data_IF_656951683844
#
_entry.id   IF_656951683844
#
_cell.length_a   1.000
_cell.length_b   1.000
_cell.length_c   1.000
_cell.angle_alpha   90.00
_cell.angle_beta   90.00
_cell.angle_gamma   90.00
#
_symmetry.space_group_name_H-M   'P 1'
#
loop_
_entity.id
_entity.type
_entity.pdbx_description
1 polymer ?
#
# COMPACT_ATOMS: atom_id res chain seq x y z
N UNK A 1 19.88 -9.45 -7.74
CA UNK A 1 19.75 -7.72 -8.86
C UNK A 1 18.28 -7.19 -8.85
N UNK A 2 18.22 -5.90 -8.58
CA UNK A 2 17.33 -5.14 -8.64
C UNK A 2 17.77 -4.17 -9.99
N UNK A 3 16.77 -4.31 -10.93
CA UNK A 3 16.60 -3.29 -12.01
C UNK A 3 15.87 -1.76 -12.16
N UNK A 4 15.99 -0.90 -11.58
CA UNK A 4 15.09 0.19 -12.13
C UNK A 4 15.42 0.86 -13.35
N UNK A 5 14.03 1.63 -14.13
CA UNK A 5 14.48 1.92 -15.17
C UNK A 5 14.65 3.04 -15.13
N UNK A 6 13.97 4.02 -14.02
CA UNK A 6 14.79 5.84 -13.85
C UNK A 6 15.38 5.70 -12.45
N UNK A 7 14.40 6.32 -11.56
CA UNK A 7 14.71 6.25 -10.02
C UNK A 7 13.71 5.28 -9.05
N UNK A 8 14.51 4.98 -8.11
CA UNK A 8 13.37 4.50 -7.42
C UNK A 8 12.41 5.54 -6.68
N UNK A 9 11.26 5.18 -6.81
CA UNK A 9 9.84 5.53 -6.83
C UNK A 9 9.10 6.29 -7.70
N UNK A 10 10.01 6.60 -8.49
CA UNK A 10 9.75 7.76 -9.53
C UNK A 10 8.37 7.35 -10.35
N UNK A 11 7.75 6.15 -10.14
CA UNK A 11 7.02 5.81 -10.98
C UNK A 11 5.27 6.17 -10.05
N UNK A 12 4.59 5.10 -10.05
CA UNK A 12 2.84 5.28 -9.08
C UNK A 12 3.51 5.00 -7.81
N UNK A 13 4.47 4.92 -7.03
CA UNK A 13 4.89 4.52 -5.92
C UNK A 13 4.67 5.93 -5.26
N UNK A 14 5.19 7.28 -5.64
CA UNK A 14 5.02 8.25 -5.25
C UNK A 14 3.52 8.81 -4.91
N UNK A 15 2.65 8.43 -5.91
CA UNK A 15 1.01 8.57 -5.70
C UNK A 15 0.40 7.87 -4.97
N UNK A 16 1.08 6.64 -4.35
CA UNK A 16 0.14 6.37 -3.47
C UNK A 16 -0.09 6.50 -2.26
N UNK A 17 -1.54 6.10 -2.10
CA UNK A 17 -2.24 6.97 -0.81
C UNK A 17 -1.52 6.31 0.52
N UNK A 18 -0.60 5.33 0.75
CA UNK A 18 0.35 4.95 1.84
C UNK A 18 -0.99 4.31 3.17
N UNK A 19 -1.63 3.87 2.73
CA UNK A 19 -2.74 3.35 3.83
C UNK A 19 -2.46 1.48 3.87
N UNK A 20 -1.76 1.79 5.40
CA UNK A 20 -0.97 0.06 5.81
C UNK A 20 -2.55 -0.47 6.14
N UNK A 21 -3.39 -1.07 6.34
CA UNK A 21 -4.45 -2.02 7.23
C UNK A 21 -3.77 -3.02 7.16
N UNK A 22 -4.67 -3.36 8.53
CA UNK A 22 -4.43 -4.73 8.99
C UNK A 22 -5.30 -5.74 8.27
N UNK A 23 -6.43 -5.37 8.44
CA UNK A 23 -7.55 -6.46 8.20
C UNK A 23 -7.76 -6.60 6.88
N UNK A 24 -7.77 -7.62 6.12
CA UNK A 24 -8.15 -7.75 4.27
C UNK A 24 -9.09 -8.62 3.93
N UNK A 25 -9.62 -8.80 2.85
CA UNK A 25 -10.74 -9.35 2.47
C UNK A 25 -10.82 -10.77 2.80
N UNK A 26 -10.04 -11.40 2.97
CA UNK A 26 -9.39 -12.97 3.59
C UNK A 26 -8.82 -13.30 4.26
N UNK A 27 -8.32 -14.16 4.63
CA UNK A 27 -7.44 -15.00 6.37
C UNK A 27 -5.95 -14.38 5.35
N UNK A 28 -5.64 -15.25 4.17
CA UNK A 28 -4.18 -15.05 3.45
C UNK A 28 -4.03 -13.59 3.31
N UNK A 29 -4.69 -12.22 2.72
CA UNK A 29 -4.52 -11.00 2.55
C UNK A 29 -4.38 -10.69 4.44
N UNK A 30 -5.64 -10.57 5.32
CA UNK A 30 -5.02 -10.31 6.81
C UNK A 30 -3.66 -10.74 7.20
N UNK A 31 -3.35 -11.82 7.22
CA UNK A 31 -1.95 -12.67 7.66
C UNK A 31 -0.90 -11.71 7.07
N UNK A 32 -0.77 -11.36 6.02
CA UNK A 32 0.27 -11.04 4.89
C UNK A 32 0.27 -9.35 5.32
N UNK A 33 -0.80 -8.86 5.49
CA UNK A 33 -1.27 -7.62 5.78
C UNK A 33 -0.52 -7.09 7.37
N UNK A 34 -0.91 -7.47 8.39
CA UNK A 34 -0.40 -7.72 9.45
C UNK A 34 1.47 -8.19 9.35
N UNK A 35 1.71 -9.21 8.82
CA UNK A 35 3.36 -9.82 8.55
C UNK A 35 3.84 -8.26 8.07
N UNK A 36 3.25 -7.24 7.39
CA UNK A 36 3.62 -6.29 6.06
C UNK A 36 3.94 -5.08 7.06
N UNK A 37 3.46 -4.81 7.97
CA UNK A 37 2.78 -4.03 9.40
C UNK A 37 4.18 -4.09 10.08
N UNK A 38 4.33 -5.49 10.65
CA UNK A 38 5.31 -5.97 11.99
C UNK A 38 6.93 -5.50 10.99
N UNK A 39 6.98 -6.21 9.68
CA UNK A 39 8.22 -5.90 9.05
C UNK A 39 8.64 -4.39 8.92
N UNK A 40 7.72 -3.60 8.90
CA UNK A 40 8.39 -2.03 8.73
C UNK A 40 8.51 -1.77 10.10
N UNK A 41 7.89 -2.25 10.59
CA UNK A 41 8.21 -1.93 12.51
C UNK A 41 9.76 -2.26 12.57
N UNK A 42 10.15 -3.49 12.11
CA UNK A 42 11.26 -4.09 12.96
C UNK A 42 11.72 -3.51 11.65
N UNK A 43 12.54 -3.69 10.29
CA UNK A 43 13.30 -3.01 9.18
C UNK A 43 13.36 -1.24 9.92
N UNK A 44 12.60 -0.89 10.54
CA UNK A 44 12.88 0.68 10.27
C UNK A 44 13.73 0.50 11.89
N UNK A 45 14.16 -0.25 12.97
CA UNK A 45 14.92 -0.27 13.48
C UNK A 45 15.99 -0.84 13.35
N UNK A 46 16.12 -2.37 12.19
CA UNK A 46 17.37 -3.12 11.60
C UNK A 46 18.11 -1.74 11.05
N UNK A 47 17.72 -0.99 10.27
CA UNK A 47 18.05 -0.22 9.00
C UNK A 47 18.35 1.27 9.48
N UNK A 48 17.93 1.52 10.90
CA UNK A 48 18.10 2.95 11.05
C UNK A 48 17.57 4.16 10.36
N UNK A 49 15.96 3.54 9.96
CA UNK A 49 15.62 4.43 8.62
C UNK A 49 14.08 4.17 8.50
N UNK A 50 13.65 5.50 8.51
CA UNK A 50 12.02 5.46 9.22
C UNK A 50 11.06 5.20 8.41
N UNK A 51 9.96 4.09 8.51
CA UNK A 51 9.28 3.38 7.86
C UNK A 51 8.18 4.89 7.02
N UNK A 52 8.62 5.95 7.92
CA UNK A 52 7.60 7.06 7.64
C UNK A 52 6.23 6.68 7.96
N UNK A 53 6.00 5.53 9.01
CA UNK A 53 4.40 5.00 9.63
C UNK A 53 4.26 6.10 10.68
N UNK A 54 2.64 6.48 10.32
CA UNK A 54 1.77 7.39 11.29
C UNK A 54 0.80 6.19 11.80
N UNK A 55 0.95 5.75 12.97
CA UNK A 55 0.42 5.13 13.62
C UNK A 55 -0.79 5.84 14.17
N UNK A 56 -1.75 6.42 13.39
CA UNK A 56 -2.84 7.01 13.40
C UNK A 56 -4.73 6.15 13.37
N UNK A 57 -4.05 5.03 12.90
CA UNK A 57 -5.74 4.34 12.89
C UNK A 57 -6.35 4.36 11.50
N UNK A 58 -7.38 4.09 11.14
CA UNK A 58 -8.23 3.89 10.41
C UNK A 58 -10.00 3.90 10.95
N UNK A 59 -10.14 4.70 10.40
CA UNK A 59 -12.14 5.42 10.48
C UNK A 59 -12.54 4.78 9.38
N UNK A 60 -13.52 3.77 9.82
CA UNK A 60 -14.42 3.43 8.38
C UNK A 60 -16.12 4.09 8.72
N UNK A 61 -16.29 4.90 7.93
CA UNK A 61 -17.53 5.19 8.03
C UNK A 61 -18.69 4.24 7.31
N UNK A 62 -20.11 4.29 7.44
CA UNK A 62 -21.42 3.96 7.07
C UNK A 62 -22.66 4.37 6.84
N UNK A 63 -23.19 5.39 5.73
CA UNK A 63 -24.02 6.21 5.64
C UNK A 63 -25.04 5.34 5.03
N UNK A 64 -25.23 3.73 4.68
CA UNK A 64 -26.14 2.93 4.38
C UNK A 64 -26.48 1.66 5.34
N UNK A 65 -27.78 1.23 5.22
CA UNK A 65 -27.76 0.17 6.42
C UNK A 65 -27.15 -0.58 5.48
N UNK A 66 -26.66 -0.99 4.28
CA UNK A 66 -25.89 -2.29 4.12
C UNK A 66 -24.24 -2.44 4.23
N UNK A 67 -23.72 -1.11 4.14
CA UNK A 67 -22.77 -0.99 4.67
C UNK A 67 -22.57 -0.81 5.90
N UNK A 68 -23.49 -0.69 7.29
CA UNK A 68 -23.26 -0.89 8.24
C UNK A 68 -23.35 -2.55 8.69
N UNK A 69 -24.05 -2.89 8.50
CA UNK A 69 -23.93 -4.51 8.29
C UNK A 69 -22.69 -5.02 8.44
N UNK A 70 -21.58 -4.99 7.37
CA UNK A 70 -20.54 -4.88 6.86
C UNK A 70 -19.62 -4.52 7.77
N UNK A 71 -19.83 -3.16 8.05
CA UNK A 71 -18.94 -3.26 9.05
C UNK A 71 -18.83 -4.05 10.58
N UNK A 72 -19.99 -3.80 10.46
CA UNK A 72 -20.25 -4.51 12.17
C UNK A 72 -19.63 -6.02 11.64
N UNK A 73 -19.52 -6.62 10.45
CA UNK A 73 -19.28 -8.14 10.10
C UNK A 73 -17.33 -8.32 10.03
N UNK A 74 -17.18 -6.94 9.40
CA UNK A 74 -15.63 -6.75 9.55
C UNK A 74 -15.19 -6.89 11.13
N UNK A 75 -15.77 -6.06 12.02
CA UNK A 75 -15.22 -5.74 13.52
C UNK A 75 -15.84 -7.05 14.15
N UNK A 76 -16.39 -7.96 13.59
CA UNK A 76 -16.55 -9.56 14.18
C UNK A 76 -15.19 -10.46 13.83
N UNK A 77 -15.07 -10.26 12.47
CA UNK A 77 -14.13 -11.24 11.65
C UNK A 77 -12.65 -10.72 12.50
N UNK A 78 -12.63 -9.48 12.53
CA UNK A 78 -11.12 -8.90 12.93
C UNK A 78 -11.03 -9.55 14.20
N UNK A 79 -11.30 -9.83 14.89
CA UNK A 79 -11.75 -10.77 16.44
C UNK A 79 -10.62 -12.01 15.84
N UNK A 80 -11.27 -12.76 14.79
CA UNK A 80 -10.30 -13.97 14.70
C UNK A 80 -8.84 -13.47 14.24
N UNK A 81 -8.21 -12.29 13.99
CA UNK A 81 -7.34 -12.32 13.74
C UNK A 81 -6.33 -11.64 14.64
N UNK A 82 -6.98 -10.88 15.61
CA UNK A 82 -6.45 -9.95 17.11
C UNK A 82 -6.05 -8.82 16.43
N UNK A 83 -7.33 -8.49 15.40
CA UNK A 83 -7.03 -6.70 14.99
C UNK A 83 -7.79 -6.39 16.14
N UNK A 84 -7.57 -5.05 16.53
CA UNK A 84 -8.13 -4.54 17.37
C UNK A 84 -9.40 -3.67 16.62
N UNK A 85 -10.70 -3.17 17.11
CA UNK A 85 -11.57 -2.82 16.44
C UNK A 85 -12.56 -2.24 17.39
N UNK A 86 -13.02 -1.11 17.70
CA UNK A 86 -13.89 -1.10 18.14
C UNK A 86 -14.84 0.48 17.32
N UNK A 87 -16.28 -0.33 17.42
CA UNK A 87 -17.35 0.10 16.58
C UNK A 87 -17.93 1.40 17.14
N UNK A 88 -18.28 2.46 17.08
CA UNK A 88 -18.66 3.58 17.46
C UNK A 88 -19.68 4.28 16.85
N UNK A 89 -20.57 5.29 17.39
CA UNK A 89 -21.79 5.29 17.00
C UNK A 89 -21.84 6.55 16.04
N UNK A 90 -22.50 7.16 15.89
CA UNK A 90 -22.69 8.84 15.45
C UNK A 90 -22.95 9.61 15.96
N UNK A 91 -22.85 9.61 17.31
CA UNK A 91 -22.26 10.50 18.32
C UNK A 91 -21.26 10.62 19.05
N UNK A 92 -20.43 9.83 19.26
CA UNK A 92 -19.04 8.96 19.16
C UNK A 92 -18.12 9.94 18.22
N UNK A 93 -18.85 9.16 16.47
CA UNK A 93 -17.98 9.60 15.27
C UNK A 93 -18.03 11.22 15.43
N UNK A 94 -18.60 12.05 15.80
CA UNK A 94 -19.12 13.91 15.78
C UNK A 94 -18.79 14.28 17.01
N UNK A 95 -18.16 13.46 17.89
CA UNK A 95 -17.51 14.02 18.90
C UNK A 95 -15.96 14.24 18.66
N UNK A 96 -15.60 12.99 18.16
CA UNK A 96 -14.24 12.82 18.23
C UNK A 96 -13.54 12.91 17.37
N UNK A 97 -13.99 13.03 15.96
CA UNK A 97 -13.70 13.58 14.91
C UNK A 97 -14.89 14.24 14.39
N UNK A 98 -14.70 15.75 14.95
CA UNK A 98 -15.61 16.87 14.09
C UNK A 98 -15.40 17.52 12.79
N UNK A 99 -14.37 16.82 12.21
CA UNK A 99 -14.01 16.94 10.54
C UNK A 99 -15.02 15.94 9.67
N UNK A 100 -15.31 15.26 9.99
CA UNK A 100 -16.23 14.46 9.43
C UNK A 100 -17.67 14.83 9.78
N UNK A 101 -18.67 15.62 8.37
CA UNK A 101 -19.66 15.38 8.57
C UNK A 101 -20.99 14.61 8.72
N UNK A 102 -21.36 14.12 9.96
CA UNK A 102 -22.03 13.19 10.13
C UNK A 102 -23.64 12.90 10.07
N UNK A 103 -24.41 13.76 9.48
CA UNK A 103 -25.20 14.00 8.93
C UNK A 103 -26.00 12.62 8.35
N UNK A 104 -25.79 11.74 7.26
CA UNK A 104 -26.09 11.22 7.06
C UNK A 104 -25.54 9.56 7.63
N UNK A 105 -24.33 9.43 8.70
CA UNK A 105 -23.24 8.65 9.02
C UNK A 105 -24.59 7.63 9.97
N UNK A 106 -24.47 6.38 9.84
CA UNK A 106 -25.07 5.56 10.87
C UNK A 106 -24.30 5.10 11.85
N UNK A 107 -23.33 4.68 12.01
CA UNK A 107 -21.81 4.80 12.79
C UNK A 107 -20.81 4.22 11.05
N UNK A 108 -19.86 4.02 12.54
CA UNK A 108 -18.76 3.30 11.83
C UNK A 108 -17.66 2.69 12.80
N UNK A 109 -16.30 1.98 12.13
CA UNK A 109 -15.23 0.96 13.03
C UNK A 109 -14.05 1.71 13.00
N UNK A 110 -13.52 2.13 13.75
CA UNK A 110 -12.38 2.09 14.12
C UNK A 110 -10.87 1.10 14.36
N UNK A 111 -9.88 1.25 13.72
CA UNK A 111 -9.10 0.11 13.80
C UNK A 111 -7.63 1.49 14.23
N UNK A 112 -7.75 0.97 15.54
CA UNK A 112 -6.29 1.77 16.36
C UNK A 112 -4.94 1.45 15.54
N UNK A 113 -5.12 0.49 15.06
CA UNK A 113 -3.82 0.02 14.58
C UNK A 113 -3.47 -0.11 13.24
N UNK A 114 -4.24 0.19 12.18
CA UNK A 114 -4.04 1.04 11.23
C UNK A 114 -3.40 1.93 11.51
N UNK A 115 -2.43 2.49 10.02
CA UNK A 115 -1.55 3.16 10.17
C UNK A 115 -1.82 4.10 8.65
N UNK A 116 -0.99 5.07 8.16
CA UNK A 116 -0.29 5.93 6.91
C UNK A 116 0.82 5.86 7.20
N UNK A 117 1.47 5.09 5.78
CA UNK A 117 3.44 4.98 5.27
C UNK A 117 3.32 6.43 4.21
N UNK A 118 4.53 6.95 4.50
CA UNK A 118 4.94 7.87 3.09
C UNK A 118 5.75 6.52 2.37
N UNK A 119 4.72 6.27 1.05
CA UNK A 119 5.60 5.33 -0.02
C UNK A 119 7.02 5.26 -0.67
N UNK A 120 7.51 6.36 -0.59
CA UNK A 120 8.43 6.85 -1.30
C UNK A 120 9.90 6.68 0.42
N UNK A 121 9.30 6.98 1.06
CA UNK A 121 10.20 6.49 2.47
C UNK A 121 10.07 4.88 2.96
N UNK A 122 9.24 4.32 2.93
CA UNK A 122 8.37 2.84 3.00
C UNK A 122 9.90 2.35 1.98
N UNK A 123 9.63 2.80 0.89
CA UNK A 123 10.56 1.69 -0.73
C UNK A 123 12.18 2.11 -0.27
N UNK A 124 12.54 3.58 0.33
CA UNK A 124 14.28 4.13 0.36
C UNK A 124 14.32 2.77 1.78
N UNK A 125 13.75 2.60 2.92
CA UNK A 125 13.78 1.73 3.75
C UNK A 125 14.09 0.29 3.64
N UNK A 126 13.15 -0.14 2.39
CA UNK A 126 12.99 -1.65 1.90
C UNK A 126 14.55 -1.98 1.15
N UNK A 127 15.02 -0.94 0.05
CA UNK A 127 15.57 -1.00 -0.63
C UNK A 127 16.81 -0.92 0.48
N UNK A 128 17.57 0.16 1.72
CA UNK A 128 18.73 -0.20 1.99
C UNK A 128 18.92 -1.32 2.76
N UNK A 129 17.38 -1.90 3.24
CA UNK A 129 17.45 -3.11 4.13
C UNK A 129 17.61 -4.11 2.91
N UNK A 130 17.56 -4.10 1.92
CA UNK A 130 17.87 -5.41 0.92
C UNK A 130 19.42 -5.40 0.45
N UNK A 131 19.78 -3.76 0.49
CA UNK A 131 20.77 -3.41 -0.16
C UNK A 131 22.19 -4.29 1.31
N UNK A 132 21.68 -4.01 2.54
CA UNK A 132 22.29 -4.57 3.18
C UNK A 132 22.56 -6.00 3.65
N UNK A 133 21.66 -7.03 3.08
CA UNK A 133 21.36 -7.81 2.55
C UNK A 133 22.24 -8.68 1.58
N UNK A 134 22.70 -7.79 0.92
CA UNK A 134 23.54 -8.06 -0.59
C UNK A 134 22.87 -7.66 -2.02
N UNK A 135 21.57 -7.47 -1.75
CA UNK A 135 21.13 -6.94 -3.03
C UNK A 135 22.17 -5.63 -3.48
N UNK A 136 22.00 -5.92 -4.97
CA UNK A 136 22.62 -4.85 -5.60
C UNK A 136 21.28 -4.27 -6.58
N UNK A 137 21.24 -2.78 -6.55
CA UNK A 137 19.77 -1.69 -7.03
C UNK A 137 20.86 -0.71 -7.87
N UNK A 138 20.42 -1.12 -8.83
CA UNK A 138 20.64 -0.19 -10.30
C UNK A 138 19.68 0.37 -10.78
N UNK A 139 19.84 2.27 -10.79
CA UNK A 139 18.51 3.03 -11.07
C UNK A 139 19.07 3.35 -12.59
N UNK A 140 18.25 3.69 -13.22
CA UNK A 140 18.36 4.27 -14.76
C UNK A 140 19.05 3.34 -15.80
N UNK A 141 18.20 2.18 -15.49
CA UNK A 141 18.88 1.04 -15.57
C UNK A 141 17.38 0.42 -16.57
N UNK A 142 16.92 0.48 -17.46
CA UNK A 142 15.75 -0.24 -18.40
C UNK A 142 15.86 -1.62 -18.68
N UNK A 143 15.28 -2.24 -18.98
CA UNK A 143 15.22 -4.08 -19.27
C UNK A 143 14.73 -3.62 -20.73
N UNK A 144 15.87 -3.77 -21.44
CA UNK A 144 15.40 -3.52 -22.98
C UNK A 144 15.00 -5.13 -23.56
N UNK A 145 15.33 -5.91 -23.52
CA UNK A 145 14.85 -7.23 -23.42
C UNK A 145 15.02 -8.45 -22.49
N UNK A 146 14.36 -9.10 -22.45
CA UNK A 146 14.46 -10.46 -21.82
C UNK A 146 14.67 -11.70 -22.74
N UNK A 147 15.88 -12.33 -22.11
CA UNK A 147 16.49 -13.31 -23.00
C UNK A 147 16.02 -14.43 -22.78
N UNK A 148 15.48 -15.49 -23.68
CA UNK A 148 14.81 -16.81 -23.49
C UNK A 148 15.76 -17.79 -24.29
N UNK A 149 16.22 -18.92 -23.68
CA UNK A 149 16.77 -20.23 -24.39
C UNK A 149 16.21 -21.50 -24.13
N UNK A 150 15.87 -22.14 -25.10
CA UNK A 150 15.18 -23.30 -25.00
C UNK A 150 13.66 -23.09 -24.15
N UNK A 151 13.01 -22.22 -24.40
CA UNK A 151 11.90 -22.19 -23.70
C UNK A 151 11.77 -21.43 -22.43
N UNK A 152 13.03 -21.38 -21.50
CA UNK A 152 13.57 -20.62 -20.50
C UNK A 152 13.99 -19.71 -20.42
N UNK A 153 14.08 -19.00 -19.21
CA UNK A 153 14.87 -17.48 -18.97
C UNK A 153 16.32 -17.76 -19.28
N UNK A 154 17.14 -16.90 -19.66
CA UNK A 154 18.48 -17.27 -19.69
C UNK A 154 19.32 -15.61 -19.03
N UNK A 155 18.36 -15.01 -19.79
CA UNK A 155 19.22 -13.15 -18.35
C UNK A 155 18.01 -12.39 -18.98
N UNK A 156 18.33 -11.22 -18.94
CA UNK A 156 18.22 -9.66 -19.58
C UNK A 156 19.14 -8.68 -19.89
N UNK A 157 18.70 -8.03 -20.80
CA UNK A 157 19.45 -7.04 -21.52
C UNK A 157 19.54 -5.96 -21.18
N UNK A 158 20.90 -5.00 -21.03
CA UNK A 158 20.44 -3.60 -20.00
C UNK A 158 21.57 -3.09 -20.83
N UNK A 159 21.41 -1.80 -21.20
CA UNK A 159 22.55 -1.03 -21.89
C UNK A 159 23.29 -1.46 -22.95
N UNK A 160 22.73 -2.35 -23.34
CA UNK A 160 23.45 -3.15 -24.77
C UNK A 160 24.33 -4.46 -23.79
N UNK A 161 24.36 -4.40 -22.36
CA UNK A 161 24.82 -5.61 -22.07
C UNK A 161 23.91 -7.13 -21.91
N UNK A 162 24.30 -8.29 -21.33
CA UNK A 162 23.66 -9.27 -21.07
C UNK A 162 24.13 -9.52 -19.39
N UNK A 163 22.84 -9.87 -18.83
CA UNK A 163 22.93 -10.15 -17.41
C UNK A 163 22.49 -11.38 -17.22
N UNK A 164 23.22 -12.45 -17.29
CA UNK A 164 22.64 -13.99 -17.10
C UNK A 164 21.54 -14.15 -15.47
N UNK A 165 20.83 -15.20 -16.20
CA UNK A 165 19.89 -15.23 -14.78
C UNK A 165 19.28 -16.71 -14.88
N UNK A 166 18.84 -17.45 -13.56
CA UNK A 166 17.68 -18.57 -14.44
C UNK A 166 16.38 -18.15 -14.00
N UNK A 167 15.94 -17.31 -13.18
CA UNK A 167 14.95 -16.47 -12.57
C UNK A 167 14.46 -15.26 -13.41
N UNK A 168 13.47 -14.41 -13.44
CA UNK A 168 13.33 -12.82 -13.37
C UNK A 168 11.79 -13.06 -12.55
N UNK A 169 11.70 -12.10 -11.55
CA UNK A 169 10.47 -11.10 -10.75
C UNK A 169 10.04 -9.94 -11.52
N UNK A 170 9.11 -10.03 -12.31
CA UNK A 170 8.20 -8.93 -12.60
C UNK A 170 7.98 -7.92 -11.81
N UNK A 171 8.55 -6.93 -11.30
CA UNK A 171 7.71 -5.98 -10.43
C UNK A 171 7.57 -4.33 -10.83
N UNK A 172 7.55 -4.85 -11.99
CA UNK A 172 7.27 -3.14 -12.72
C UNK A 172 6.02 -2.36 -12.73
N UNK A 173 5.08 -2.90 -11.67
CA UNK A 173 4.03 -2.31 -11.33
C UNK A 173 2.89 -2.06 -12.89
N UNK A 174 2.52 -1.23 -13.20
CA UNK A 174 1.69 -0.90 -14.32
C UNK A 174 2.47 -1.62 -16.05
N UNK A 175 3.84 -1.44 -16.30
CA UNK A 175 4.29 -1.95 -16.92
C UNK A 175 5.04 -3.26 -17.18
N UNK A 176 4.37 -3.67 -16.35
CA UNK A 176 4.89 -5.13 -16.34
C UNK A 176 4.16 -6.23 -17.44
N UNK A 177 2.97 -5.39 -17.89
CA UNK A 177 2.16 -6.39 -19.40
C UNK A 177 3.09 -5.84 -20.82
N UNK A 178 3.60 -5.06 -20.88
CA UNK A 178 4.43 -4.82 -21.80
C UNK A 178 5.77 -5.37 -21.77
N UNK A 179 6.46 -5.98 -20.07
CA UNK A 179 7.25 -6.40 -20.29
C UNK A 179 7.76 -7.79 -20.05
N UNK A 180 6.25 -8.28 -20.11
CA UNK A 180 5.95 -10.17 -19.76
C UNK A 180 5.95 -10.48 -21.37
N UNK A 181 4.96 -8.88 -21.86
CA UNK A 181 4.58 -9.89 -23.81
C UNK A 181 6.15 -10.13 -24.41
N UNK A 182 7.12 -9.51 -24.01
CA UNK A 182 8.98 -9.80 -24.40
C UNK A 182 9.33 -10.81 -24.22
N UNK A 183 8.93 -11.51 -23.46
CA UNK A 183 8.87 -12.86 -22.96
C UNK A 183 7.74 -14.20 -23.01
N UNK A 184 6.98 -13.39 -24.14
CA UNK A 184 5.78 -14.25 -24.44
C UNK A 184 4.92 -14.84 -23.34
N UNK A 185 4.73 -13.75 -22.15
CA UNK A 185 3.71 -14.19 -21.38
C UNK A 185 2.99 -13.14 -21.20
N UNK A 186 1.70 -13.56 -21.19
CA UNK A 186 0.24 -12.44 -21.02
C UNK A 186 -0.14 -12.53 -19.23
N UNK A 187 -0.10 -11.04 -19.52
CA UNK A 187 -0.06 -10.13 -17.99
C UNK A 187 -1.31 -9.69 -18.68
N UNK A 188 -3.10 -10.19 -17.38
CA UNK A 188 -4.13 -9.14 -17.06
C UNK A 188 -3.99 -8.63 -16.53
N UNK A 189 -2.98 -7.27 -17.01
CA UNK A 189 -3.03 -5.90 -15.88
C UNK A 189 -3.40 -4.90 -17.06
N UNK A 190 -4.16 -3.79 -16.71
CA UNK A 190 -5.17 -2.83 -17.57
C UNK A 190 -4.46 -1.34 -16.89
N UNK A 191 -4.01 -0.10 -16.66
CA UNK A 191 -3.41 0.61 -15.66
C UNK A 191 -4.72 1.46 -16.09
N UNK A 192 -5.46 1.97 -14.96
CA UNK A 192 -6.42 3.11 -14.74
C UNK A 192 -5.96 4.13 -13.80
N UNK A 193 -6.76 5.48 -14.30
CA UNK A 193 -6.08 6.48 -13.92
C UNK A 193 -6.86 6.46 -12.53
N UNK A 194 -6.82 7.16 -11.27
CA UNK A 194 -6.90 7.62 -10.19
C UNK A 194 -6.67 8.78 -9.43
N UNK A 195 -8.09 9.44 -9.09
CA UNK A 195 -7.52 10.58 -8.72
C UNK A 195 -7.82 11.09 -7.23
N UNK A 196 -6.99 11.75 -7.20
CA UNK A 196 -7.30 12.42 -5.96
C UNK A 196 -6.82 14.16 -5.68
N UNK A 197 -7.36 14.57 -4.56
CA UNK A 197 -7.35 16.02 -4.52
C UNK A 197 -6.16 16.46 -3.35
N UNK A 198 -5.10 17.65 -3.32
CA UNK A 198 -4.20 18.37 -2.18
C UNK A 198 -4.72 19.16 -2.00
N UNK A 199 -5.59 19.71 -0.39
CA UNK A 199 -6.21 20.17 -0.24
C UNK A 199 -5.03 21.35 0.29
N UNK A 200 -5.62 23.01 0.55
CA UNK A 200 -4.61 23.83 1.21
C UNK A 200 -4.58 23.38 2.72
N UNK A 201 -3.40 23.45 3.46
CA UNK A 201 -3.44 23.83 4.75
C UNK A 201 -4.61 23.79 5.56
N UNK A 202 -5.55 22.71 6.00
CA UNK A 202 -6.56 23.24 7.26
C UNK A 202 -6.39 23.59 8.65
N UNK A 203 -6.31 24.56 8.82
CA UNK A 203 -5.87 25.21 9.85
C UNK A 203 -6.58 24.26 11.33
N UNK A 204 -6.05 24.11 12.54
CA UNK A 204 -6.77 23.04 13.64
C UNK A 204 -6.78 22.04 13.16
N UNK A 205 -6.62 21.32 12.09
CA UNK A 205 -6.60 19.99 11.73
C UNK A 205 -5.56 19.12 12.83
N UNK A 206 -6.16 18.11 13.29
CA UNK A 206 -5.41 17.66 14.10
C UNK A 206 -4.29 16.39 13.27
N UNK A 207 -3.30 16.37 13.30
CA UNK A 207 -2.13 15.57 13.07
C UNK A 207 -2.25 13.94 13.43
N UNK A 208 -3.19 14.05 14.48
CA UNK A 208 -3.22 12.00 14.69
C UNK A 208 -4.55 11.99 14.17
N UNK A 209 -5.25 12.30 12.97
CA UNK A 209 -6.49 12.35 12.62
C UNK A 209 -6.18 10.89 11.96
N UNK A 210 -7.26 10.07 12.11
CA UNK A 210 -6.76 8.60 11.87
C UNK A 210 -7.59 8.90 10.34
N UNK A 211 -6.98 7.99 9.37
CA UNK A 211 -7.38 7.82 7.77
C UNK A 211 -8.84 7.83 8.29
N UNK A 212 -9.74 8.24 7.73
CA UNK A 212 -11.61 8.46 6.99
C UNK A 212 -11.42 7.49 5.63
N UNK A 213 -12.36 6.49 6.32
CA UNK A 213 -12.71 6.25 4.84
C UNK A 213 -14.34 6.08 4.27
N UNK A 214 -14.76 6.50 3.51
CA UNK A 214 -16.44 6.48 3.03
C UNK A 214 -16.31 5.51 2.21
N UNK A 215 -16.90 3.77 2.02
CA UNK A 215 -16.83 3.20 0.74
C UNK A 215 -17.90 3.92 0.11
N UNK A 216 -19.21 4.06 1.26
CA UNK A 216 -20.36 4.54 0.11
C UNK A 216 -20.19 5.67 -0.81
N UNK A 217 -19.24 6.47 -0.73
CA UNK A 217 -19.29 7.21 -1.56
C UNK A 217 -17.44 6.83 -2.16
N UNK A 218 -16.93 5.65 -2.13
CA UNK A 218 -15.60 5.54 -2.60
C UNK A 218 -14.62 6.96 -2.81
N UNK A 219 -14.64 7.15 -1.24
CA UNK A 219 -13.07 8.21 -0.74
C UNK A 219 -13.12 7.85 0.38
N UNK A 220 -11.65 8.61 0.72
CA UNK A 220 -10.74 8.23 1.56
C UNK A 220 -9.97 9.67 1.64
N UNK A 221 -9.95 10.16 3.33
CA UNK A 221 -9.37 11.28 3.70
C UNK A 221 -8.38 11.03 4.44
N UNK A 222 -6.82 11.84 4.51
CA UNK A 222 -5.98 11.00 5.25
C UNK A 222 -5.03 12.79 5.75
N UNK A 223 -4.62 13.03 6.50
CA UNK A 223 -3.61 14.48 6.58
C UNK A 223 -2.23 13.78 6.28
#
# INVERSE_FOLDING_TARGET
ILLERDQLTSGTTWHAAGLVSQLGPSAAITKIRKYTLDLYKELEKKVDHSAGLRLNGALSIAETKGRWQELQRQATTAQLYDVDVRILDKDQIKKDYPIVNTEDVIGGILMPGDSAADPKVVTHMLAKAARQEGAQIFEKSPVEEIITKDGKISGVKVKGQTIECEYIVLASGMWSRQIGEKAGVSIPLYPAEHFYIITEPIENLSKTLPTIRDFDNRTYIKE
#
